data_IF_164089096238
#
_entry.id   IF_164089096238
#
_cell.length_a   1.000
_cell.length_b   1.000
_cell.length_c   1.000
_cell.angle_alpha   90.00
_cell.angle_beta   90.00
_cell.angle_gamma   90.00
#
_symmetry.space_group_name_H-M   'P 1'
#
loop_
_entity.id
_entity.type
_entity.pdbx_description
1 polymer ?
#
# COMPACT_ATOMS: atom_id res chain seq x y z
N UNK A 1 -8.11 2.45 26.99
CA UNK A 1 -7.59 2.53 27.14
C UNK A 1 -6.46 1.75 25.83
N UNK A 2 -6.00 1.47 26.48
CA UNK A 2 -4.97 0.89 24.99
C UNK A 2 -5.43 -0.13 25.17
N UNK A 3 -5.15 -0.68 24.56
CA UNK A 3 -5.41 -2.39 24.40
C UNK A 3 -4.26 -2.67 23.44
N UNK A 4 -3.34 -3.51 24.35
CA UNK A 4 -2.15 -4.30 24.11
C UNK A 4 -2.11 -4.47 22.22
N UNK A 5 -1.09 -4.29 21.73
CA UNK A 5 -1.09 -4.31 20.55
C UNK A 5 -2.55 -3.76 19.12
N UNK A 6 -2.70 -2.76 19.70
CA UNK A 6 -3.57 -2.33 18.97
C UNK A 6 -2.99 -0.65 18.60
N UNK A 7 -3.27 -0.46 17.21
CA UNK A 7 -3.10 1.25 16.90
C UNK A 7 -4.07 1.64 16.46
N UNK A 8 -4.17 2.94 16.70
CA UNK A 8 -5.64 3.50 16.43
C UNK A 8 -5.48 3.69 15.04
N UNK A 9 -6.97 3.60 14.67
CA UNK A 9 -7.26 3.82 13.19
C UNK A 9 -6.02 5.32 12.53
N UNK A 10 -6.17 6.19 13.31
CA UNK A 10 -5.71 7.50 13.10
C UNK A 10 -3.97 7.59 12.77
N UNK A 11 -3.54 6.52 13.75
CA UNK A 11 -2.20 6.53 13.60
C UNK A 11 -1.69 5.79 12.54
N UNK A 12 -2.46 4.44 12.02
CA UNK A 12 -1.97 3.56 11.19
C UNK A 12 -2.18 4.33 9.89
N UNK A 13 -2.99 5.50 9.78
CA UNK A 13 -3.46 6.40 8.47
C UNK A 13 -2.42 6.95 8.30
N UNK A 14 -2.16 7.66 9.03
CA UNK A 14 -0.77 8.58 9.58
C UNK A 14 0.33 8.05 8.80
N UNK A 15 0.74 7.05 9.27
CA UNK A 15 1.91 6.19 8.94
C UNK A 15 2.19 5.80 7.33
N UNK A 16 0.48 5.66 7.23
CA UNK A 16 1.03 4.84 5.98
C UNK A 16 0.42 6.42 4.44
N UNK A 17 -0.03 6.99 5.14
CA UNK A 17 0.06 8.48 4.64
C UNK A 17 1.05 9.53 4.38
N UNK A 18 2.26 8.70 4.29
CA UNK A 18 3.05 9.35 3.98
C UNK A 18 3.94 9.39 2.55
N UNK A 19 4.20 10.42 1.77
CA UNK A 19 4.10 10.56 0.88
C UNK A 19 5.86 9.96 0.24
N UNK A 20 6.31 9.41 -0.43
CA UNK A 20 7.62 9.15 -1.13
C UNK A 20 7.97 9.44 -2.76
N UNK A 21 9.42 9.87 -2.70
CA UNK A 21 9.76 10.50 -4.14
C UNK A 21 9.92 9.01 -4.41
N UNK A 22 10.19 8.73 -5.74
CA UNK A 22 10.54 7.60 -6.55
C UNK A 22 11.79 7.36 -5.96
N UNK A 23 12.95 8.02 -5.68
CA UNK A 23 13.92 7.38 -4.92
C UNK A 23 13.50 7.00 -3.45
N UNK A 24 13.30 7.85 -3.28
CA UNK A 24 12.94 7.22 -1.58
C UNK A 24 11.88 5.87 -1.04
N UNK A 25 10.76 6.25 -2.66
CA UNK A 25 10.62 4.62 -2.14
C UNK A 25 11.10 3.32 -2.88
N UNK A 26 11.70 3.74 -3.79
CA UNK A 26 12.60 2.63 -4.21
C UNK A 26 13.56 1.80 -2.72
N UNK A 27 14.39 3.06 -2.19
CA UNK A 27 15.12 3.31 -0.93
C UNK A 27 14.76 2.20 -0.44
N UNK A 28 13.11 2.26 0.12
CA UNK A 28 12.48 2.22 1.22
C UNK A 28 11.72 0.12 0.92
N UNK A 29 11.89 0.49 -0.52
CA UNK A 29 11.26 -1.22 -0.38
C UNK A 29 12.41 -2.17 -0.60
N UNK A 30 13.84 -1.55 -0.79
CA UNK A 30 14.83 -1.83 -0.74
C UNK A 30 15.63 -2.69 0.68
N UNK A 31 15.39 -1.12 1.46
CA UNK A 31 15.63 -1.73 2.59
C UNK A 31 14.82 -2.24 3.64
N UNK A 32 13.90 -2.41 3.37
CA UNK A 32 12.73 -2.70 4.50
C UNK A 32 12.57 -4.47 4.25
N UNK A 33 12.24 -4.63 2.96
CA UNK A 33 11.35 -5.63 2.18
C UNK A 33 10.19 -5.25 2.13
N UNK A 34 9.38 -4.48 2.32
CA UNK A 34 8.25 -4.10 2.10
C UNK A 34 7.81 -4.57 0.83
N UNK A 35 6.69 -4.73 0.66
CA UNK A 35 6.01 -5.46 -0.20
C UNK A 35 5.21 -4.24 -1.28
N UNK A 36 5.54 -4.30 -2.32
CA UNK A 36 5.06 -3.15 -3.24
C UNK A 36 3.60 -3.41 -3.50
N UNK A 37 2.19 -2.44 -3.16
CA UNK A 37 0.64 -2.88 -3.73
C UNK A 37 0.42 -2.11 -4.64
N UNK A 38 0.27 -1.93 -5.97
CA UNK A 38 -0.11 -1.58 -6.74
C UNK A 38 -1.89 -1.40 -7.14
N UNK A 39 -3.01 -0.24 -6.25
CA UNK A 39 -4.12 -0.48 -6.28
C UNK A 39 -4.79 -0.17 -7.51
N UNK A 40 -4.28 0.49 -8.65
CA UNK A 40 -4.62 0.69 -9.70
C UNK A 40 -5.22 -0.01 -10.43
N UNK A 41 -6.28 -0.05 -11.84
CA UNK A 41 -6.88 -0.80 -12.24
C UNK A 41 -6.30 -1.98 -13.13
N UNK A 42 -6.38 -2.82 -13.50
CA UNK A 42 -5.42 -4.19 -14.19
C UNK A 42 -5.55 -3.11 -15.86
N UNK A 43 -5.48 -2.90 -15.99
CA UNK A 43 -5.27 -1.92 -17.50
C UNK A 43 -4.51 -0.59 -17.44
N UNK A 44 -4.24 0.18 -16.15
CA UNK A 44 -3.54 0.99 -16.25
C UNK A 44 -2.10 -0.09 -15.63
N UNK A 45 -2.00 -0.70 -14.92
CA UNK A 45 -0.73 -2.13 -14.34
C UNK A 45 -0.26 -2.44 -15.66
N UNK A 46 -0.97 -2.85 -16.20
CA UNK A 46 -0.87 -3.31 -17.66
C UNK A 46 0.23 -2.35 -18.49
N UNK A 47 -0.33 -1.08 -18.72
CA UNK A 47 0.54 -0.12 -19.35
C UNK A 47 1.94 0.13 -18.73
N UNK A 48 1.99 -0.01 -17.31
CA UNK A 48 2.82 0.29 -17.25
C UNK A 48 3.31 -0.05 -15.46
N UNK A 49 4.40 -0.42 -14.83
CA UNK A 49 3.88 -1.19 -13.55
C UNK A 49 5.58 -0.74 -12.80
N UNK A 50 5.56 -0.84 -11.87
CA UNK A 50 7.21 -1.09 -11.25
C UNK A 50 6.96 -2.48 -10.77
N UNK A 51 8.65 -2.49 -11.41
CA UNK A 51 9.46 -4.09 -11.43
C UNK A 51 8.55 -4.79 -9.79
N UNK A 52 8.60 -5.74 -9.85
CA UNK A 52 8.04 -6.66 -8.36
C UNK A 52 7.22 -6.16 -7.22
N UNK A 53 6.34 -5.36 -7.93
CA UNK A 53 5.10 -4.88 -7.47
C UNK A 53 3.89 -5.87 -7.89
N UNK A 54 2.74 -5.93 -7.22
CA UNK A 54 1.73 -6.89 -7.17
C UNK A 54 0.57 -5.55 -7.61
N UNK A 55 -0.25 -6.23 -8.55
CA UNK A 55 -1.62 -5.38 -8.85
C UNK A 55 -2.94 -5.72 -8.08
N UNK A 56 -2.83 -5.64 -7.07
CA UNK A 56 -4.56 -5.45 -6.47
C UNK A 56 -5.57 -4.17 -6.81
N UNK A 57 -6.15 -4.12 -7.70
CA UNK A 57 -7.01 -2.99 -7.92
C UNK A 57 -7.86 -2.68 -6.81
N UNK A 58 -8.13 -1.76 -6.28
CA UNK A 58 -9.07 -1.42 -5.15
C UNK A 58 -10.24 -1.46 -5.44
N UNK A 59 -11.15 -1.22 -7.04
CA UNK A 59 -12.27 -1.33 -6.81
C UNK A 59 -12.48 -2.65 -7.42
N UNK A 60 -12.03 -3.73 -7.40
CA UNK A 60 -12.18 -5.10 -7.32
C UNK A 60 -12.50 -6.05 -6.00
N UNK A 61 -12.20 -7.07 -6.49
CA UNK A 61 -12.61 -8.13 -4.85
C UNK A 61 -11.11 -7.62 -4.12
N UNK A 62 -10.94 -6.74 -3.37
CA UNK A 62 -9.72 -5.79 -3.34
C UNK A 62 -9.31 -6.70 -1.61
N UNK A 63 -10.11 -7.06 -0.88
CA UNK A 63 -9.98 -7.93 0.72
C UNK A 63 -9.71 -9.61 0.27
N UNK A 64 -10.89 -9.71 -0.60
CA UNK A 64 -9.86 -11.34 -1.07
C UNK A 64 -8.84 -11.52 -1.56
N UNK A 65 -8.30 -10.62 -2.61
CA UNK A 65 -7.14 -10.80 -3.26
C UNK A 65 -6.00 -10.65 -2.18
N UNK A 66 -6.32 -9.60 -1.44
CA UNK A 66 -4.99 -9.43 -0.38
C UNK A 66 -4.63 -10.25 0.66
N UNK A 67 -5.90 -11.14 1.10
CA UNK A 67 -5.74 -12.22 1.73
C UNK A 67 -5.76 -13.58 0.88
N UNK A 68 -5.74 -13.63 -0.17
CA UNK A 68 -4.97 -14.21 -0.57
C UNK A 68 -3.59 -14.06 -1.30
N UNK A 69 -2.99 -13.08 -1.34
CA UNK A 69 -1.12 -12.82 -1.99
C UNK A 69 -0.76 -12.61 -0.43
N UNK A 70 -1.23 -11.73 0.69
CA UNK A 70 -0.28 -11.51 1.41
C UNK A 70 -0.72 -12.59 2.67
N UNK A 71 0.35 -13.47 3.20
CA UNK A 71 -0.21 -14.51 4.49
C UNK A 71 0.24 -14.03 5.70
N UNK A 72 0.81 -12.75 5.57
CA UNK A 72 1.32 -12.22 6.36
C UNK A 72 1.03 -10.85 6.98
N UNK A 73 0.21 -10.66 7.91
CA UNK A 73 -0.60 -9.69 8.39
C UNK A 73 0.33 -8.16 8.77
N UNK A 74 1.63 -8.69 9.36
CA UNK A 74 2.21 -7.88 9.69
C UNK A 74 4.06 -7.40 8.73
N UNK A 75 3.20 -7.64 7.59
CA UNK A 75 4.08 -7.45 6.49
C UNK A 75 3.98 -5.50 6.10
N UNK A 76 5.55 -5.27 5.67
CA UNK A 76 5.15 -4.11 5.39
C UNK A 76 5.05 -3.72 4.07
N UNK A 77 3.70 -2.36 4.06
CA UNK A 77 3.41 -2.10 2.55
C UNK A 77 3.83 -1.02 1.77
N UNK A 78 3.95 -0.74 0.91
CA UNK A 78 4.29 0.39 0.36
C UNK A 78 2.99 0.75 -0.88
N UNK A 79 2.39 1.86 -1.26
CA UNK A 79 1.83 1.83 -2.27
C UNK A 79 1.80 2.62 -3.41
N UNK A 80 1.39 2.09 -4.72
CA UNK A 80 1.36 2.70 -5.53
C UNK A 80 -0.66 3.07 -6.10
N UNK A 81 -1.02 4.40 -5.97
CA UNK A 81 -2.33 4.27 -6.05
C UNK A 81 -2.82 5.21 -7.39
N UNK A 82 -3.56 5.65 -7.67
CA UNK A 82 -4.09 6.67 -8.55
C UNK A 82 -3.96 7.38 -7.38
N UNK A 83 -3.85 8.96 -7.93
CA UNK A 83 -3.34 10.29 -7.03
C UNK A 83 -5.39 10.26 -6.40
N UNK A 84 -4.84 10.91 -4.88
CA UNK A 84 -5.82 10.90 -4.61
C UNK A 84 -6.65 9.84 -3.96
N UNK A 85 -6.48 8.53 -3.74
CA UNK A 85 -6.97 7.28 -3.24
C UNK A 85 -6.03 6.61 -2.46
N UNK A 86 -5.13 7.48 -1.55
CA UNK A 86 -4.01 6.75 -0.96
C UNK A 86 -4.79 6.23 0.28
N UNK A 87 -5.43 7.66 0.85
CA UNK A 87 -6.19 7.31 2.55
C UNK A 87 -6.75 5.87 2.32
N UNK A 88 -7.41 6.16 1.10
CA UNK A 88 -8.66 4.83 0.66
C UNK A 88 -8.05 3.29 0.69
N UNK A 89 -7.28 3.48 0.10
CA UNK A 89 -6.25 2.01 -0.17
C UNK A 89 -5.65 1.51 1.41
N UNK A 90 -5.21 2.68 2.55
CA UNK A 90 -4.20 2.23 3.76
C UNK A 90 -5.83 1.94 4.71
N UNK A 91 -6.66 2.46 4.35
CA UNK A 91 -7.97 2.32 5.18
C UNK A 91 -9.02 0.36 5.03
N UNK A 92 -8.72 0.10 3.94
CA UNK A 92 -9.55 -1.05 3.38
C UNK A 92 -8.12 -2.23 3.52
N UNK A 93 -6.74 -1.51 3.86
CA UNK A 93 -6.06 -2.98 3.72
C UNK A 93 -6.12 -2.83 5.38
N UNK A 94 -6.40 -1.81 5.98
CA UNK A 94 -6.45 -1.79 7.91
C UNK A 94 -7.41 -2.73 8.41
N UNK A 95 -8.74 -2.70 7.45
CA UNK A 95 -9.62 -2.97 7.83
C UNK A 95 -10.08 -5.01 7.53
N UNK A 96 -9.57 -4.95 6.92
CA UNK A 96 -8.70 -6.73 7.40
C UNK A 96 -7.41 -6.98 7.75
N UNK A 97 -6.83 -6.46 8.58
CA UNK A 97 -6.13 -6.89 9.22
C UNK A 97 -4.43 -6.07 8.70
N UNK A 98 -4.12 -5.51 7.88
CA UNK A 98 -3.10 -5.13 7.27
C UNK A 98 -2.49 -3.68 7.58
N UNK A 99 -1.83 -3.64 8.84
CA UNK A 99 -1.97 -2.46 9.50
C UNK A 99 -0.49 -1.37 8.97
N UNK A 100 0.44 -2.19 8.36
CA UNK A 100 1.56 -1.70 8.61
C UNK A 100 1.94 -1.03 7.30
N UNK A 101 1.23 -0.30 6.44
CA UNK A 101 1.45 0.71 5.37
C UNK A 101 2.74 1.83 5.89
N UNK A 102 3.80 1.86 5.37
CA UNK A 102 4.74 2.36 5.42
C UNK A 102 4.77 4.08 4.45
N UNK A 103 4.29 3.89 3.73
CA UNK A 103 4.09 5.14 2.65
C UNK A 103 3.71 4.99 1.41
N UNK A 104 3.59 5.94 0.37
CA UNK A 104 2.96 5.67 -0.84
C UNK A 104 4.20 6.52 -1.87
N UNK A 105 3.96 5.99 -3.24
CA UNK A 105 4.64 6.56 -4.48
C UNK A 105 4.04 7.85 -4.64
N UNK A 106 4.20 9.25 -4.03
CA UNK A 106 3.78 10.37 -4.38
C UNK A 106 3.75 10.91 -5.78
N UNK A 107 2.32 11.31 -5.82
CA UNK A 107 2.05 11.85 -7.13
C UNK A 107 1.75 10.60 -8.17
N UNK A 108 1.81 9.32 -7.42
CA UNK A 108 1.56 7.81 -8.04
C UNK A 108 2.18 7.50 -9.12
N UNK A 109 1.80 6.44 -10.26
CA UNK A 109 2.90 5.78 -10.85
C UNK A 109 3.99 6.80 -12.11
N UNK A 110 3.06 8.13 -12.40
CA UNK A 110 3.32 8.69 -13.21
C UNK A 110 4.91 9.60 -13.30
N UNK A 111 4.86 9.47 -11.51
CA UNK A 111 6.14 9.74 -10.81
C UNK A 111 7.55 8.75 -11.16
N UNK A 112 7.10 7.55 -11.22
CA UNK A 112 8.15 6.62 -11.45
C UNK A 112 8.90 6.49 -12.96
#
# INVERSE_FOLDING_TARGET
>A
MNIQGYESLDTIIDRGNTPLSAEAFELAANETGALMIDTRSAEEFAKGFIPNSINIGIDGNFAMWVGEMITDIKQEILLITEPGREEESIIRLARVGYDNTIGYLKDGFDTW
#
